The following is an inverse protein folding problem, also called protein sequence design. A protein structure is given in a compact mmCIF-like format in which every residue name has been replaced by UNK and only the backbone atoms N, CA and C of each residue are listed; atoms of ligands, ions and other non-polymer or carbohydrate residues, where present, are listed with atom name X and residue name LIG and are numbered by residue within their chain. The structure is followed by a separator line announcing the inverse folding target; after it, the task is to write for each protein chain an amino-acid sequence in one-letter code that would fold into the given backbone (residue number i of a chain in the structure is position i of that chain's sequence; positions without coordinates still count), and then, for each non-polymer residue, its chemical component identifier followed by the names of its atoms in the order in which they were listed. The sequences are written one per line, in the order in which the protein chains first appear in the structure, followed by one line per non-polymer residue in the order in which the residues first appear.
data_IF_084560954298
#
_entry.id   IF_084560954298
#
_cell.length_a   1.000
_cell.length_b   1.000
_cell.length_c   1.000
_cell.angle_alpha   90.00
_cell.angle_beta   90.00
_cell.angle_gamma   90.00
#
_symmetry.space_group_name_H-M   'P 1'
#
loop_
_entity.id
_entity.type
_entity.pdbx_description
1 polymer ?
#
# COMPACT_ATOMS: atom_id res chain seq x y z
N UNK A 1 -1.86 17.70 -22.16
CA UNK A 1 -1.82 17.96 -20.38
C UNK A 1 -4.38 17.80 -20.26
N UNK A 2 -4.23 16.41 -20.03
CA UNK A 2 -5.52 16.61 -19.62
C UNK A 2 -5.80 17.04 -18.17
N UNK A 3 -6.96 17.93 -18.16
CA UNK A 3 -6.94 18.78 -16.57
C UNK A 3 -7.85 17.36 -15.93
N UNK A 4 -7.20 17.46 -14.51
CA UNK A 4 -7.69 16.30 -13.44
C UNK A 4 -9.00 16.59 -13.09
N UNK A 5 -9.71 15.13 -12.52
CA UNK A 5 -10.82 15.48 -12.15
C UNK A 5 -10.77 16.40 -10.98
N UNK A 6 -11.64 17.12 -10.82
CA UNK A 6 -11.77 17.53 -9.49
C UNK A 6 -11.58 17.04 -7.89
N UNK A 7 -12.09 15.46 -8.23
CA UNK A 7 -12.43 14.80 -6.70
C UNK A 7 -11.34 13.46 -7.12
N UNK A 8 -11.05 13.37 -8.77
CA UNK A 8 -10.55 12.00 -8.36
C UNK A 8 -9.13 11.78 -8.97
N UNK A 9 -8.86 13.52 -9.09
CA UNK A 9 -7.18 13.36 -9.27
C UNK A 9 -6.75 13.07 -10.70
N UNK A 10 -5.64 13.43 -11.38
CA UNK A 10 -5.19 13.07 -12.54
C UNK A 10 -5.52 11.85 -13.61
N UNK A 11 -5.59 11.85 -14.70
CA UNK A 11 -6.07 11.02 -15.49
C UNK A 11 -4.88 9.95 -15.52
N UNK A 12 -5.15 8.25 -15.92
CA UNK A 12 -3.90 7.63 -16.26
C UNK A 12 -3.07 7.85 -17.08
N UNK A 13 -3.54 8.96 -17.99
CA UNK A 13 -2.16 9.10 -19.47
C UNK A 13 -0.87 10.03 -18.42
N UNK A 14 -1.74 10.33 -17.46
CA UNK A 14 -0.45 11.45 -16.61
C UNK A 14 0.00 11.08 -15.50
N UNK A 15 0.04 9.52 -15.32
CA UNK A 15 0.97 9.10 -14.10
C UNK A 15 2.05 8.73 -14.27
N UNK A 16 2.53 8.44 -15.36
CA UNK A 16 4.37 8.50 -16.10
C UNK A 16 4.79 9.62 -15.06
N UNK A 17 4.21 10.85 -15.81
CA UNK A 17 4.94 11.98 -15.42
C UNK A 17 5.45 12.11 -13.74
N UNK A 18 4.59 11.82 -12.99
CA UNK A 18 4.49 12.02 -11.59
C UNK A 18 4.54 10.45 -10.75
N UNK A 19 4.39 9.42 -11.35
CA UNK A 19 4.70 8.70 -9.96
C UNK A 19 6.11 7.53 -11.20
N UNK A 20 6.45 7.82 -11.71
CA UNK A 20 7.95 7.45 -12.29
C UNK A 20 8.80 7.62 -10.72
N UNK A 21 9.61 6.58 -10.32
CA UNK A 21 10.59 6.32 -9.46
C UNK A 21 11.09 7.45 -9.21
N UNK A 22 11.70 8.21 -9.95
CA UNK A 22 12.52 9.49 -10.01
C UNK A 22 11.80 10.50 -9.85
N UNK A 23 10.48 10.79 -10.49
CA UNK A 23 9.69 11.95 -10.69
C UNK A 23 9.16 11.95 -8.90
N UNK A 24 8.45 10.75 -8.41
CA UNK A 24 8.14 10.54 -7.47
C UNK A 24 8.81 10.46 -6.41
N UNK A 25 10.04 10.68 -6.19
CA UNK A 25 11.31 10.73 -5.68
C UNK A 25 11.26 12.22 -5.48
N UNK A 26 11.42 13.24 -6.38
CA UNK A 26 11.52 14.65 -7.07
C UNK A 26 10.29 15.17 -6.34
N UNK A 27 8.87 14.98 -6.46
CA UNK A 27 7.83 15.56 -5.97
C UNK A 27 7.60 15.69 -4.20
N UNK A 28 8.18 14.30 -4.07
CA UNK A 28 8.12 14.18 -2.02
C UNK A 28 9.39 15.23 -1.77
N UNK A 29 10.37 15.04 -2.09
CA UNK A 29 11.58 15.84 -1.82
C UNK A 29 12.06 17.40 -2.26
N UNK A 30 10.52 18.59 -2.79
CA UNK A 30 10.96 19.93 -2.04
C UNK A 30 11.31 20.42 -1.23
N UNK A 31 11.40 19.95 -0.09
CA UNK A 31 11.50 20.32 1.33
C UNK A 31 12.97 19.55 1.72
N UNK A 32 13.42 18.91 1.35
CA UNK A 32 14.35 17.99 1.94
C UNK A 32 16.19 18.54 1.51
N UNK A 33 15.86 19.81 1.12
CA UNK A 33 17.20 20.35 1.56
C UNK A 33 17.66 20.99 2.75
N UNK A 34 17.98 20.22 3.85
CA UNK A 34 17.92 20.67 5.18
C UNK A 34 19.61 19.67 5.33
N UNK A 35 20.26 20.96 6.01
CA UNK A 35 21.66 20.97 6.61
C UNK A 35 22.08 19.78 7.85
N UNK A 36 22.87 18.88 7.22
CA UNK A 36 23.60 17.97 8.28
C UNK A 36 23.78 18.55 9.51
N UNK A 37 22.90 18.43 10.59
CA UNK A 37 23.28 18.76 11.81
C UNK A 37 21.94 19.82 12.76
N UNK A 38 20.96 19.42 13.76
CA UNK A 38 20.24 19.28 14.77
C UNK A 38 19.05 20.21 14.10
N UNK A 39 17.85 19.43 13.11
CA UNK A 39 16.67 19.70 13.80
C UNK A 39 15.90 18.32 14.05
N UNK A 40 15.27 18.48 15.01
CA UNK A 40 14.46 17.34 16.00
C UNK A 40 13.30 17.74 14.53
N UNK A 41 13.12 16.38 13.90
CA UNK A 41 12.45 15.83 13.12
C UNK A 41 10.78 15.90 13.90
N UNK A 42 10.23 17.54 13.32
CA UNK A 42 8.82 17.20 14.30
C UNK A 42 7.87 16.48 13.25
N UNK A 43 7.70 15.67 13.34
CA UNK A 43 6.61 14.51 12.91
C UNK A 43 5.50 15.18 12.77
N UNK A 44 4.57 15.94 11.16
CA UNK A 44 3.49 16.22 11.05
C UNK A 44 2.42 15.05 12.01
N UNK A 45 1.46 15.61 12.59
CA UNK A 45 0.26 14.57 13.21
C UNK A 45 -0.33 14.13 11.98
N UNK A 46 -0.50 15.08 11.06
CA UNK A 46 -1.52 15.31 10.23
C UNK A 46 -1.76 13.64 9.58
N UNK A 47 -0.29 13.57 8.60
CA UNK A 47 -0.66 11.99 8.17
C UNK A 47 -0.66 10.89 8.62
N UNK A 48 -0.69 10.65 9.67
CA UNK A 48 -1.00 9.39 11.48
C UNK A 48 -2.46 10.04 11.42
N UNK A 49 -2.55 10.68 11.75
CA UNK A 49 -4.32 11.44 11.80
C UNK A 49 -5.12 10.91 10.38
N UNK A 50 -4.35 10.90 9.31
CA UNK A 50 -5.00 10.32 8.25
C UNK A 50 -4.71 8.93 7.89
N UNK A 51 -4.20 7.97 8.30
CA UNK A 51 -4.02 6.45 8.29
C UNK A 51 -5.10 6.34 9.81
N UNK A 52 -5.17 6.74 10.73
CA UNK A 52 -6.34 6.56 11.32
C UNK A 52 -7.44 6.73 11.09
N UNK A 53 -7.42 7.53 10.13
CA UNK A 53 -8.91 8.19 9.53
C UNK A 53 -9.96 7.08 8.70
N UNK A 54 -8.30 6.50 8.05
CA UNK A 54 -8.93 5.31 6.80
C UNK A 54 -9.13 4.01 7.63
N UNK A 55 -8.28 3.97 8.93
CA UNK A 55 -8.60 2.66 9.52
C UNK A 55 -9.51 2.55 10.53
N UNK A 56 -10.45 3.60 10.75
CA UNK A 56 -11.40 3.68 10.99
C UNK A 56 -12.26 3.25 10.15
N UNK A 57 -12.49 2.93 9.12
CA UNK A 57 -13.15 2.60 7.67
C UNK A 57 -13.21 1.21 7.79
N UNK A 58 -11.48 0.80 7.67
CA UNK A 58 -11.47 -0.44 7.85
C UNK A 58 -12.07 -1.32 9.39
N UNK A 59 -12.66 -0.98 10.52
CA UNK A 59 -13.00 -1.09 11.16
C UNK A 59 -14.93 -1.43 11.17
N UNK A 60 -15.52 -0.32 10.41
CA UNK A 60 -16.69 -0.10 10.69
C UNK A 60 -17.19 -1.27 9.74
N UNK A 61 -19.03 -1.94 9.79
CA UNK A 61 -19.23 -2.56 8.95
C UNK A 61 -20.21 -2.42 8.04
N UNK A 62 -20.73 -0.72 8.54
CA UNK A 62 -21.69 -0.45 8.27
C UNK A 62 -21.90 0.14 6.74
N UNK A 63 -22.36 -0.45 5.89
CA UNK A 63 -22.29 0.43 4.40
C UNK A 63 -22.50 1.59 4.38
N UNK A 64 -23.33 2.51 4.97
CA UNK A 64 -23.82 3.82 4.80
C UNK A 64 -22.75 4.68 5.48
N UNK A 65 -22.37 3.74 6.58
CA UNK A 65 -21.58 4.78 7.81
C UNK A 65 -20.09 4.70 6.98
N UNK A 66 -19.87 3.37 6.15
CA UNK A 66 -18.79 3.02 5.59
C UNK A 66 -18.26 4.37 4.49
N UNK A 67 -19.99 4.43 3.41
CA UNK A 67 -19.40 6.17 2.85
C UNK A 67 -19.57 7.11 3.37
N UNK A 68 -19.96 7.48 4.61
CA UNK A 68 -20.25 8.76 5.12
C UNK A 68 -18.98 8.71 5.07
N UNK A 69 -18.35 8.09 5.90
CA UNK A 69 -16.48 8.36 6.18
C UNK A 69 -15.65 8.53 5.03
N UNK A 70 -15.96 7.33 3.85
CA UNK A 70 -14.86 8.05 2.79
C UNK A 70 -15.40 9.01 1.49
N UNK A 71 -16.48 9.60 2.03
CA UNK A 71 -16.69 11.19 1.56
C UNK A 71 -15.55 11.97 2.32
N UNK A 72 -15.16 11.98 3.29
CA UNK A 72 -14.08 12.82 3.81
C UNK A 72 -12.70 12.04 3.75
N UNK A 73 -12.31 11.07 2.61
CA UNK A 73 -11.35 10.90 2.42
C UNK A 73 -10.91 11.67 0.56
N UNK A 74 -9.60 12.29 0.94
CA UNK A 74 -9.50 13.15 -0.55
C UNK A 74 -7.52 12.65 -0.69
N UNK A 75 -7.83 13.26 -1.86
CA UNK A 75 -6.54 13.18 -2.68
C UNK A 75 -5.53 13.41 -2.35
N UNK A 76 -5.17 14.60 -1.38
CA UNK A 76 -4.37 15.18 -0.37
C UNK A 76 -4.53 14.17 0.84
N UNK A 77 -5.23 13.69 1.64
CA UNK A 77 -4.99 12.85 2.56
C UNK A 77 -4.26 11.65 2.33
N UNK A 78 -4.65 10.99 0.75
CA UNK A 78 -3.48 9.73 0.36
C UNK A 78 -2.50 9.93 0.00
N UNK A 79 -2.38 11.22 -0.77
CA UNK A 79 -0.63 11.83 -0.83
C UNK A 79 -0.07 11.76 0.67
N UNK A 80 -0.90 12.61 1.17
CA UNK A 80 0.17 12.81 2.87
C UNK A 80 0.54 11.69 3.61
N UNK A 81 0.05 10.56 3.47
CA UNK A 81 -0.01 9.19 4.18
C UNK A 81 0.92 8.37 2.42
N UNK A 82 1.11 8.61 1.66
CA UNK A 82 2.31 8.35 0.87
C UNK A 82 3.63 9.29 0.86
N UNK A 83 3.53 9.76 1.04
CA UNK A 83 4.65 11.08 1.54
C UNK A 83 5.42 10.13 2.65
N UNK A 84 4.65 9.89 4.16
CA UNK A 84 5.28 9.43 4.87
C UNK A 84 5.81 7.52 4.75
N UNK A 85 5.67 6.95 3.88
CA UNK A 85 6.23 5.99 3.12
C UNK A 85 7.97 6.02 2.64
N UNK A 86 8.25 7.35 2.26
CA UNK A 86 9.49 7.84 1.83
C UNK A 86 10.54 7.78 2.73
N UNK A 87 10.23 7.93 4.64
CA UNK A 87 10.54 8.85 5.45
C UNK A 87 11.17 7.81 6.37
N UNK A 88 12.23 7.07 6.76
CA UNK A 88 12.39 6.27 7.79
C UNK A 88 11.78 6.40 9.17
N UNK A 89 12.09 7.22 9.28
CA UNK A 89 11.41 7.80 10.71
C UNK A 89 10.06 7.29 11.27
N UNK A 90 9.38 7.06 9.73
CA UNK A 90 7.39 7.19 9.75
C UNK A 90 7.35 5.62 10.10
N UNK A 91 8.30 4.62 9.87
CA UNK A 91 7.84 3.19 9.61
C UNK A 91 7.73 2.38 11.10
N UNK A 92 7.89 2.81 12.17
CA UNK A 92 7.18 2.72 13.26
C UNK A 92 6.17 2.94 14.00
N UNK A 93 5.28 4.04 12.78
CA UNK A 93 3.75 4.32 13.30
C UNK A 93 2.97 3.35 11.74
N UNK A 94 3.98 3.10 11.08
CA UNK A 94 2.74 2.31 10.03
C UNK A 94 2.47 1.13 10.21
N UNK A 95 2.49 0.46 11.55
CA UNK A 95 2.05 -0.75 12.39
C UNK A 95 0.12 -0.84 12.39
N UNK A 96 -0.75 -0.76 11.44
CA UNK A 96 -1.99 -0.55 11.35
C UNK A 96 -2.57 -1.25 10.40
N UNK A 97 -2.78 -2.77 11.15
CA UNK A 97 -3.61 -3.52 10.07
C UNK A 97 -4.75 -2.91 10.23
N UNK A 98 -5.87 -2.48 9.88
CA UNK A 98 -6.85 -2.15 9.86
C UNK A 98 -7.07 -0.66 8.50
N UNK A 99 -5.20 0.27 7.78
CA UNK A 99 -5.60 0.72 7.10
C UNK A 99 -5.78 -0.21 5.68
N UNK A 100 -5.21 -1.42 5.53
CA UNK A 100 -5.16 -2.11 4.35
C UNK A 100 -6.91 -2.31 4.10
N UNK A 101 -7.60 -3.08 4.77
CA UNK A 101 -8.89 -3.24 4.95
C UNK A 101 -9.57 -1.54 4.60
N UNK A 102 -9.60 -1.13 5.01
CA UNK A 102 -9.87 0.77 4.84
C UNK A 102 -9.70 1.18 3.62
N UNK A 103 -8.49 0.78 2.87
CA UNK A 103 -8.66 1.15 1.48
C UNK A 103 -9.02 0.18 0.44
N UNK A 104 -9.29 -0.90 0.86
CA UNK A 104 -9.95 -1.63 -0.12
C UNK A 104 -11.46 -1.32 -0.09
N UNK A 105 -11.84 -1.11 1.31
CA UNK A 105 -13.77 -0.72 1.28
C UNK A 105 -13.45 0.94 0.44
N UNK A 106 -12.52 2.10 0.35
CA UNK A 106 -12.74 3.35 -0.37
C UNK A 106 -12.55 2.51 -1.72
N UNK A 107 -11.60 1.61 -2.27
CA UNK A 107 -11.52 1.15 -3.38
C UNK A 107 -13.37 0.96 -4.00
N UNK A 108 -13.65 -0.33 -3.36
CA UNK A 108 -15.49 -1.11 -3.20
C UNK A 108 -16.42 0.48 -3.69
N UNK A 109 -16.33 1.77 -2.21
CA UNK A 109 -17.25 2.62 -2.68
C UNK A 109 -16.80 3.69 -3.72
N UNK A 110 -15.89 3.55 -4.57
CA UNK A 110 -15.79 4.20 -6.02
C UNK A 110 -16.16 2.92 -6.60
N UNK A 111 -15.93 2.03 -7.07
CA UNK A 111 -16.57 0.95 -7.86
C UNK A 111 -17.80 0.88 -8.24
N UNK A 112 -18.49 1.09 -7.14
CA UNK A 112 -19.57 1.51 -7.01
C UNK A 112 -20.51 2.79 -7.63
N UNK A 113 -19.78 3.37 -7.98
CA UNK A 113 -20.43 4.95 -9.45
C UNK A 113 -19.83 4.70 -10.62
N UNK A 114 -21.02 3.69 -11.15
CA UNK A 114 -20.91 3.06 -12.46
C UNK A 114 -20.28 4.06 -13.49
N UNK A 115 -19.40 5.08 -13.64
CA UNK A 115 -18.64 5.36 -14.85
C UNK A 115 -17.20 5.23 -14.75
N UNK A 116 -16.65 5.13 -13.95
CA UNK A 116 -15.45 5.10 -13.71
C UNK A 116 -14.21 3.82 -13.40
N UNK A 117 -13.50 3.37 -14.12
CA UNK A 117 -12.51 2.55 -13.90
C UNK A 117 -11.71 2.84 -12.42
N UNK A 118 -11.33 1.55 -11.56
CA UNK A 118 -10.58 2.11 -9.99
C UNK A 118 -9.13 2.92 -10.64
N UNK A 119 -8.54 2.24 -11.91
CA UNK A 119 -7.25 2.71 -11.94
C UNK A 119 -7.25 4.13 -13.01
N UNK A 120 -8.58 4.02 -13.80
CA UNK A 120 -8.60 5.55 -14.65
C UNK A 120 -7.78 6.70 -13.98
N UNK A 121 -8.03 6.72 -12.58
CA UNK A 121 -7.89 8.17 -12.22
C UNK A 121 -7.28 8.17 -10.86
N UNK A 122 -6.77 8.68 -10.47
CA UNK A 122 -5.57 8.63 -9.33
C UNK A 122 -6.05 8.55 -8.15
N UNK A 123 -6.78 8.85 -7.77
CA UNK A 123 -7.47 8.30 -6.19
C UNK A 123 -7.69 7.06 -6.25
N UNK A 124 -8.06 5.72 -6.83
CA UNK A 124 -7.68 4.13 -6.72
C UNK A 124 -6.69 3.74 -7.02
N UNK A 125 -5.47 4.24 -7.57
CA UNK A 125 -4.62 3.99 -7.72
C UNK A 125 -3.76 4.06 -6.58
N UNK A 126 -3.81 5.40 -6.26
CA UNK A 126 -3.18 5.62 -5.15
C UNK A 126 -3.64 4.96 -3.23
N UNK A 127 -4.82 4.08 -3.68
CA UNK A 127 -5.17 3.34 -2.32
C UNK A 127 -4.52 2.04 -2.92
N UNK A 128 -4.55 1.82 -4.11
CA UNK A 128 -3.81 0.49 -4.50
C UNK A 128 -2.20 0.17 -4.20
N UNK A 129 -1.71 1.88 -4.43
CA UNK A 129 -0.50 1.86 -3.90
C UNK A 129 0.07 1.90 -2.34
N UNK A 130 -0.95 2.56 -1.88
CA UNK A 130 -1.00 2.49 -0.32
C UNK A 130 -1.30 0.98 0.07
N UNK A 131 -1.55 -0.06 -0.33
CA UNK A 131 -2.39 -0.99 -0.36
C UNK A 131 -0.62 -1.96 -0.39
N UNK A 132 -0.23 -2.17 -1.58
CA UNK A 132 0.84 -2.01 -2.01
C UNK A 132 2.05 -2.34 -0.59
N UNK A 133 2.51 -1.26 -0.21
CA UNK A 133 3.20 -0.42 0.49
C UNK A 133 3.07 -1.37 1.94
N UNK A 134 2.35 -0.98 2.61
CA UNK A 134 2.08 -1.18 3.85
C UNK A 134 1.22 -3.46 3.49
N UNK A 135 0.87 -3.65 2.88
CA UNK A 135 0.99 -5.37 2.77
C UNK A 135 2.46 -5.61 2.66
N UNK A 136 3.45 -5.21 2.12
CA UNK A 136 4.95 -5.23 2.15
C UNK A 136 5.65 -5.22 3.38
N UNK A 137 5.17 -3.80 4.52
CA UNK A 137 5.57 -3.39 5.91
C UNK A 137 5.01 -4.73 6.77
N UNK A 138 3.82 -5.23 6.53
CA UNK A 138 3.00 -6.22 7.45
C UNK A 138 3.82 -7.83 6.93
N UNK A 139 3.72 -8.37 5.61
CA UNK A 139 4.82 -9.29 5.50
C UNK A 139 6.73 -9.10 5.69
N UNK A 140 7.20 -8.18 6.54
CA UNK A 140 8.34 -8.24 6.56
C UNK A 140 8.83 -8.30 8.02
N UNK A 141 7.22 -8.20 8.30
CA UNK A 141 7.59 -8.45 10.25
C UNK A 141 7.43 -9.43 10.65
N UNK A 142 8.35 -10.30 10.44
CA UNK A 142 8.43 -11.86 11.34
C UNK A 142 7.85 -11.62 12.72
N UNK A 143 7.28 -12.84 13.15
CA UNK A 143 7.09 -13.09 14.48
C UNK A 143 8.20 -14.13 14.98
N UNK A 144 9.24 -14.37 14.71
CA UNK A 144 10.43 -15.52 14.49
C UNK A 144 10.97 -14.61 16.02
N UNK A 145 11.06 -15.32 17.29
CA UNK A 145 12.06 -15.17 18.51
C UNK A 145 13.49 -14.83 17.97
N UNK A 146 14.04 -13.67 18.08
CA UNK A 146 15.10 -13.09 17.94
C UNK A 146 15.39 -11.44 17.21
N UNK A 147 15.33 -11.84 15.90
CA UNK A 147 15.72 -10.25 14.79
C UNK A 147 14.55 -9.48 14.89
N UNK A 148 14.64 -8.68 15.89
CA UNK A 148 13.15 -7.62 15.97
C UNK A 148 12.78 -6.63 15.10
N UNK A 149 13.79 -6.46 14.28
CA UNK A 149 13.07 -5.41 13.88
C UNK A 149 12.93 -5.14 11.81
N UNK A 150 12.64 -6.36 11.41
CA UNK A 150 11.74 -6.70 10.30
C UNK A 150 12.21 -5.80 9.49
N UNK A 151 10.85 -4.63 8.67
CA UNK A 151 11.38 -3.75 7.40
C UNK A 151 12.51 -2.88 8.09
N UNK A 152 12.44 -2.31 9.23
CA UNK A 152 13.41 -1.32 9.74
C UNK A 152 14.73 -1.47 10.49
N UNK A 153 14.93 -2.95 10.27
CA UNK A 153 16.32 -3.96 10.39
C UNK A 153 16.78 -3.69 9.02
N UNK A 154 16.25 -4.08 8.42
CA UNK A 154 16.86 -3.83 6.93
C UNK A 154 16.93 -2.48 6.70
N UNK A 155 16.26 -1.30 6.94
CA UNK A 155 16.38 -0.06 7.14
C UNK A 155 17.55 0.42 8.10
N UNK A 156 18.34 -0.07 8.67
CA UNK A 156 19.20 0.04 9.60
C UNK A 156 20.04 -0.61 8.70
N UNK A 157 20.63 -1.70 8.21
CA UNK A 157 21.63 -2.87 7.28
C UNK A 157 22.07 -1.63 5.58
N UNK A 158 20.58 -1.26 5.28
CA UNK A 158 20.77 -0.54 3.83
C UNK A 158 20.59 1.17 4.78
N UNK A 159 21.34 2.13 5.00
CA UNK A 159 21.00 3.52 5.49
C UNK A 159 20.99 4.16 3.64
N UNK A 160 21.71 3.95 3.29
CA UNK A 160 21.58 4.45 1.80
C UNK A 160 20.58 4.25 0.95
N UNK A 161 19.40 3.26 0.96
CA UNK A 161 18.97 2.46 -0.20
C UNK A 161 17.33 3.71 0.09
N UNK A 162 16.80 3.93 -0.76
CA UNK A 162 15.52 4.68 -0.26
C UNK A 162 14.72 3.74 0.13
N UNK A 163 13.57 4.17 1.38
CA UNK A 163 12.78 3.33 1.83
C UNK A 163 12.06 2.43 1.09
N UNK A 164 11.63 3.38 0.57
CA UNK A 164 10.85 2.22 -0.69
C UNK A 164 11.19 1.33 -1.65
N UNK A 165 12.63 0.84 -2.14
CA UNK A 165 13.53 0.44 -2.67
C UNK A 165 13.55 -0.94 -1.98
N UNK A 166 13.39 -0.62 -0.55
CA UNK A 166 13.65 -2.21 0.41
C UNK A 166 12.32 -2.69 0.54
N UNK A 167 11.86 -1.95 0.43
CA UNK A 167 10.17 -2.67 0.20
C UNK A 167 10.54 -4.19 -0.95
N UNK A 168 10.97 -3.61 -1.92
CA UNK A 168 11.25 -4.73 -3.59
C UNK A 168 12.55 -5.79 -3.02
N UNK A 169 13.54 -5.27 -1.82
CA UNK A 169 14.19 -6.56 -0.89
C UNK A 169 13.54 -7.24 0.11
N UNK A 170 12.50 -7.04 0.22
CA UNK A 170 10.99 -7.85 1.40
C UNK A 170 10.74 -8.52 0.08
N UNK A 171 10.01 -8.51 -1.21
CA UNK A 171 9.84 -9.21 -1.94
C UNK A 171 11.10 -10.55 -2.01
N UNK A 172 11.94 -10.20 -2.34
CA UNK A 172 12.98 -10.90 -2.71
C UNK A 172 13.04 -12.38 -1.28
N UNK A 173 13.06 -11.40 -0.07
CA UNK A 173 13.50 -12.26 1.60
C UNK A 173 11.89 -13.48 1.37
N UNK A 174 10.61 -12.31 0.82
CA UNK A 174 9.66 -13.70 0.81
C UNK A 174 9.57 -14.30 -0.27
N UNK A 175 10.16 -14.08 -0.72
CA UNK A 175 10.17 -15.13 -2.43
C UNK A 175 11.21 -16.52 -1.99
N UNK A 176 12.37 -16.14 -1.16
CA UNK A 176 13.42 -16.76 -0.42
C UNK A 176 12.37 -17.84 0.67
N UNK A 177 11.65 -17.40 2.03
CA UNK A 177 10.69 -17.62 2.34
C UNK A 177 9.49 -18.72 2.28
N UNK A 178 9.14 -17.70 1.40
CA UNK A 178 7.80 -18.83 1.00
C UNK A 178 7.81 -20.03 -0.28
N UNK A 179 9.00 -19.62 -1.08
CA UNK A 179 9.59 -20.17 -2.33
C UNK A 179 9.73 -22.03 -2.38
N UNK A 180 11.08 -21.52 -1.32
CA UNK A 180 11.95 -22.84 -0.58
C UNK A 180 10.92 -23.76 0.49
N UNK A 181 9.59 -22.90 1.43
CA UNK A 181 8.83 -23.68 2.02
C UNK A 181 7.53 -24.29 1.73
N UNK A 182 7.60 -23.72 0.88
CA UNK A 182 6.24 -24.16 -0.09
C UNK A 182 6.55 -25.38 -0.67
N UNK A 183 7.36 -25.84 -1.26
CA UNK A 183 7.95 -27.41 -1.08
C UNK A 183 7.45 -28.47 0.00
N UNK A 184 7.14 -28.32 1.26
CA UNK A 184 6.97 -28.79 2.30
C UNK A 184 5.31 -28.89 2.77
N UNK A 185 5.05 -27.36 2.85
CA UNK A 185 4.14 -27.08 3.99
C UNK A 185 2.74 -27.69 3.41
N UNK A 186 2.09 -28.20 4.32
CA UNK A 186 0.52 -28.19 4.16
C UNK A 186 -0.60 -26.91 3.86
N UNK A 187 -1.38 -27.16 3.43
CA UNK A 187 -2.77 -26.12 2.86
C UNK A 187 -3.15 -25.28 4.28
N UNK A 188 -3.28 -25.94 5.37
CA UNK A 188 -3.33 -25.36 6.21
C UNK A 188 -2.58 -24.59 7.24
N UNK A 189 -1.50 -24.52 7.03
CA UNK A 189 -0.11 -23.59 7.39
C UNK A 189 -0.21 -22.39 6.34
N UNK A 190 -0.32 -22.72 5.34
CA UNK A 190 -0.78 -21.67 4.01
C UNK A 190 -1.78 -20.58 5.08
N UNK A 191 -3.12 -21.05 4.60
CA UNK A 191 -4.42 -20.86 5.43
C UNK A 191 -3.84 -20.04 6.82
N UNK A 192 -2.99 -20.14 7.47
CA UNK A 192 -2.79 -20.03 9.12
C UNK A 192 -1.62 -18.75 8.85
N UNK A 193 -0.78 -18.52 7.75
CA UNK A 193 -0.10 -17.65 7.76
C UNK A 193 -0.76 -16.18 6.83
N UNK A 194 -1.71 -16.76 5.74
CA UNK A 194 -2.40 -15.98 5.39
C UNK A 194 -3.26 -14.79 6.71
N UNK A 195 -4.02 -15.98 7.17
CA UNK A 195 -5.13 -15.37 8.64
C UNK A 195 -3.86 -13.84 9.66
N UNK A 196 -2.63 -14.21 9.49
CA UNK A 196 -1.88 -12.86 10.18
C UNK A 196 -1.81 -11.66 9.12
N UNK A 197 -1.89 -11.88 7.79
CA UNK A 197 -1.69 -10.78 7.28
C UNK A 197 -3.05 -9.43 7.20
N UNK A 198 -4.22 -10.20 6.35
CA UNK A 198 -5.59 -9.99 6.47
C UNK A 198 -6.62 -10.90 6.54
N UNK A 199 -7.73 -10.52 6.44
CA UNK A 199 -8.87 -11.82 6.68
C UNK A 199 -9.11 -11.87 5.18
N UNK A 200 -9.38 -13.48 4.71
CA UNK A 200 -9.33 -13.68 3.24
C UNK A 200 -10.89 -13.31 2.84
N UNK A 201 -11.43 -12.64 3.50
CA UNK A 201 -12.82 -12.09 2.68
C UNK A 201 -12.33 -10.52 2.01
N UNK A 202 -11.32 -10.19 2.56
CA UNK A 202 -10.93 -8.86 2.38
C UNK A 202 -9.68 -8.71 1.15
N UNK A 203 -8.96 -10.06 1.80
CA UNK A 203 -8.35 -10.24 0.61
C UNK A 203 -9.07 -10.68 -0.83
N UNK A 204 -10.35 -11.51 -1.12
CA UNK A 204 -10.62 -11.65 -1.91
C UNK A 204 -11.50 -10.54 -2.70
N UNK A 205 -11.80 -9.79 -1.97
CA UNK A 205 -12.33 -8.00 -2.63
C UNK A 205 -11.78 -7.37 -3.49
N UNK A 206 -10.17 -7.54 -3.05
CA UNK A 206 -9.12 -6.73 -3.32
C UNK A 206 -8.87 -7.16 -5.12
N UNK A 207 -8.69 -8.93 -4.56
CA UNK A 207 -8.59 -9.69 -5.99
C UNK A 207 -9.60 -9.08 -7.11
N UNK A 208 -10.89 -9.24 -6.68
CA UNK A 208 -11.99 -8.72 -7.54
C UNK A 208 -11.77 -7.57 -7.81
N UNK A 209 -11.85 -6.77 -7.28
CA UNK A 209 -11.54 -4.99 -7.75
C UNK A 209 -10.38 -4.72 -9.31
N UNK A 210 -9.39 -5.57 -8.35
CA UNK A 210 -8.40 -5.15 -9.72
C UNK A 210 -8.57 -6.91 -10.73
N UNK A 211 -9.43 -7.83 -10.68
CA UNK A 211 -9.29 -8.22 -11.27
C UNK A 211 -10.01 -7.57 -12.34
N UNK A 212 -11.56 -7.00 -12.41
CA UNK A 212 -12.09 -6.53 -13.36
C UNK A 212 -11.53 -5.20 -13.48
N UNK A 213 -10.62 -4.58 -12.97
CA UNK A 213 -9.88 -3.26 -13.63
C UNK A 213 -8.51 -3.67 -14.28
N UNK A 214 -8.52 -4.95 -14.39
CA UNK A 214 -7.12 -5.91 -14.72
C UNK A 214 -6.14 -4.59 -15.78
N UNK A 215 -7.28 -4.06 -16.97
CA UNK A 215 -6.44 -3.55 -18.38
C UNK A 215 -6.19 -1.91 -17.77
N UNK A 216 -6.53 -1.14 -17.03
CA UNK A 216 -6.17 -0.39 -16.57
C UNK A 216 -4.87 -0.22 -15.38
N UNK A 217 -5.21 -1.08 -14.43
CA UNK A 217 -4.08 -1.97 -13.41
C UNK A 217 -2.87 -2.15 -14.13
N UNK A 218 -3.18 -2.96 -15.07
CA UNK A 218 -1.77 -2.89 -16.56
C UNK A 218 -1.26 -1.90 -16.47
N UNK A 219 -1.83 -1.27 -17.26
CA UNK A 219 -1.37 0.12 -18.08
C UNK A 219 -0.66 0.77 -16.69
N UNK A 220 -1.53 0.81 -15.54
CA UNK A 220 -1.09 1.80 -14.36
C UNK A 220 0.61 1.26 -13.97
N UNK A 221 0.73 -0.15 -13.69
CA UNK A 221 2.02 -0.61 -13.42
C UNK A 221 2.92 -0.53 -14.44
N UNK A 222 3.00 -0.32 -15.74
CA UNK A 222 3.55 -0.65 -16.89
C UNK A 222 4.15 1.06 -17.09
N UNK A 223 3.63 1.96 -16.16
CA UNK A 223 4.10 3.47 -16.54
C UNK A 223 4.45 4.34 -15.10
N UNK A 224 4.46 3.19 -13.93
CA UNK A 224 4.56 4.22 -13.00
C UNK A 224 5.48 2.70 -11.97
N UNK A 225 6.47 3.16 -11.27
CA UNK A 225 6.88 2.30 -9.86
C UNK A 225 5.64 2.08 -9.07
N UNK A 226 5.70 0.97 -8.68
CA UNK A 226 4.76 0.31 -7.72
C UNK A 226 5.52 -0.11 -6.71
N UNK A 227 6.17 0.02 -5.43
CA UNK A 227 6.46 -0.69 -4.22
C UNK A 227 5.89 -1.44 -3.90
N UNK A 228 6.28 -2.73 -3.31
CA UNK A 228 5.82 -3.66 -2.19
C UNK A 228 4.65 -4.69 -3.34
N UNK A 229 4.85 -4.31 -4.66
CA UNK A 229 3.97 -5.24 -5.95
C UNK A 229 3.85 -7.27 -5.55
N UNK A 230 5.16 -7.48 -5.26
CA UNK A 230 5.63 -8.77 -4.78
C UNK A 230 4.41 -9.48 -3.81
N UNK A 231 4.27 -8.58 -2.62
CA UNK A 231 3.39 -8.33 -1.91
C UNK A 231 2.03 -9.01 -2.00
N UNK A 232 1.54 -8.25 -2.84
CA UNK A 232 -0.18 -8.22 -3.57
C UNK A 232 0.17 -9.25 -4.46
N UNK A 233 1.05 -9.62 -5.01
CA UNK A 233 0.73 -11.06 -5.97
C UNK A 233 1.36 -12.11 -5.58
N UNK A 234 1.74 -12.16 -4.22
CA UNK A 234 1.63 -13.12 -3.07
C UNK A 234 0.21 -13.65 -2.77
N UNK A 235 -0.29 -12.47 -2.02
CA UNK A 235 -1.58 -12.33 -1.81
C UNK A 235 -2.82 -13.11 -2.31
N UNK A 236 -2.60 -12.44 -4.31
CA UNK A 236 -3.57 -13.27 -5.06
C UNK A 236 -3.05 -14.71 -5.07
N UNK A 237 -1.88 -15.32 -5.48
CA UNK A 237 -1.87 -16.68 -5.59
C UNK A 237 -2.10 -17.17 -4.30
N UNK A 238 -2.33 -16.83 -3.11
CA UNK A 238 -2.72 -17.32 -2.22
C UNK A 238 -4.42 -17.65 -2.21
N UNK A 239 -5.15 -16.26 -2.67
CA UNK A 239 -6.40 -16.50 -2.29
C UNK A 239 -6.86 -17.47 -3.59
N UNK A 240 -6.08 -17.26 -4.90
CA UNK A 240 -6.39 -17.98 -6.26
C UNK A 240 -6.15 -19.95 -5.93
N UNK A 241 -5.36 -19.83 -4.97
CA UNK A 241 -4.85 -21.46 -4.14
C UNK A 241 -6.35 -22.11 -3.32
N UNK A 242 -6.63 -21.13 -2.52
CA UNK A 242 -7.50 -21.04 -1.67
C UNK A 242 -8.95 -21.58 -2.17
N UNK A 243 -9.09 -21.05 -3.38
CA UNK A 243 -10.78 -21.00 -3.58
C UNK A 243 -10.51 -22.42 -4.69
N UNK A 244 -9.74 -23.34 -4.87
CA UNK A 244 -10.44 -24.71 -5.55
C UNK A 244 -10.21 -25.51 -4.35
#
# INVERSE_FOLDING_TARGET
MVEPHPVWGRSIEDYATTYELDSFLQELVPNATQVPGTTFFVIPADPIRFVNEISKIGEEHDEVQIKSLAKHVNLEKLKAILEITSIRQYFVFMHNPLLVPGCIKLMTVMDTMEEQSLFRYEYGYLCFRIISIFLSIFLSEKPEEGDTDGVIGVMKDFPEDHPLAILDRVAEIISRLEFNSACEAPEAEKAAKLATLIPLQTASTLFKLVWVNRKLWFKALSATYTPGLPAVMLLFWQVWSLAR
#
